data_IF_691338374133
#
_entry.id   IF_691338374133
#
_cell.length_a   1.000
_cell.length_b   1.000
_cell.length_c   1.000
_cell.angle_alpha   90.00
_cell.angle_beta   90.00
_cell.angle_gamma   90.00
#
_symmetry.space_group_name_H-M   'P 1'
#
loop_
_entity.id
_entity.type
_entity.pdbx_description
1 polymer ?
#
# COMPACT_ATOMS: atom_id res chain seq x y z
N UNK A 1 18.50 -46.86 -7.61
CA UNK A 1 18.18 -46.03 -6.25
C UNK A 1 17.47 -44.85 -6.28
N UNK A 2 16.29 -44.68 -6.05
CA UNK A 2 15.90 -43.51 -6.35
C UNK A 2 15.65 -42.58 -4.93
N UNK A 3 16.81 -41.39 -4.60
CA UNK A 3 17.03 -40.72 -3.89
C UNK A 3 15.24 -40.42 -3.72
N UNK A 4 14.48 -40.78 -2.50
CA UNK A 4 13.37 -40.06 -2.52
C UNK A 4 13.80 -38.20 -1.83
N UNK A 5 14.07 -37.42 -2.74
CA UNK A 5 14.05 -36.44 -2.28
C UNK A 5 12.55 -35.33 -1.42
N UNK A 6 11.75 -36.18 -0.64
CA UNK A 6 10.83 -36.13 -0.32
C UNK A 6 11.38 -34.20 0.06
N UNK A 7 11.23 -33.38 -0.55
CA UNK A 7 10.80 -31.80 -0.47
C UNK A 7 10.08 -31.68 0.46
N UNK A 8 10.11 -31.85 1.89
CA UNK A 8 8.96 -30.93 3.04
C UNK A 8 9.38 -29.25 2.60
N UNK A 9 8.81 -28.87 2.01
CA UNK A 9 8.66 -27.16 2.14
C UNK A 9 7.89 -27.08 3.35
N UNK A 10 9.02 -26.91 4.57
CA UNK A 10 8.56 -26.03 5.90
C UNK A 10 7.84 -24.70 5.35
N UNK A 11 6.70 -24.99 5.95
CA UNK A 11 6.51 -23.78 5.66
C UNK A 11 6.70 -22.29 6.40
N UNK A 12 7.39 -21.58 5.16
CA UNK A 12 8.45 -20.36 5.42
C UNK A 12 7.95 -19.89 7.05
N UNK A 13 9.08 -20.38 7.93
CA UNK A 13 9.17 -19.97 8.98
C UNK A 13 8.67 -18.63 9.32
N UNK A 14 7.62 -18.49 10.25
CA UNK A 14 6.84 -17.06 10.63
C UNK A 14 7.46 -16.14 11.33
N UNK A 15 8.98 -15.53 10.95
CA UNK A 15 9.55 -14.79 11.65
C UNK A 15 9.09 -13.18 11.87
N UNK A 16 8.33 -13.33 13.06
CA UNK A 16 7.73 -11.25 12.86
C UNK A 16 8.30 -10.12 12.72
N UNK A 17 9.62 -10.55 12.24
CA UNK A 17 10.93 -9.23 12.39
C UNK A 17 10.55 -8.83 11.37
N UNK A 18 9.97 -7.62 10.91
CA UNK A 18 10.18 -6.87 10.07
C UNK A 18 11.21 -5.54 10.03
N UNK A 19 11.79 -5.94 8.74
CA UNK A 19 12.70 -4.13 8.87
C UNK A 19 12.52 -3.73 7.42
N UNK A 20 13.02 -2.62 7.74
CA UNK A 20 13.26 -1.46 6.95
C UNK A 20 14.72 -1.04 7.38
N UNK A 21 15.41 -0.85 5.06
CA UNK A 21 16.48 -1.19 5.44
C UNK A 21 17.10 0.44 4.41
N UNK A 22 17.85 1.66 4.96
CA UNK A 22 17.49 2.70 3.90
C UNK A 22 19.10 3.17 3.97
N UNK A 23 19.55 3.12 2.67
CA UNK A 23 20.88 2.99 2.42
C UNK A 23 21.42 4.24 1.59
N UNK A 24 21.55 5.45 1.86
CA UNK A 24 21.72 6.61 0.56
C UNK A 24 23.46 6.92 0.63
N UNK A 25 23.89 6.90 -0.27
CA UNK A 25 25.32 7.00 -1.04
C UNK A 25 25.44 8.53 -1.10
N UNK A 26 24.39 8.45 -2.21
CA UNK A 26 24.21 10.10 -2.73
C UNK A 26 23.26 10.76 -2.38
N UNK A 27 23.84 11.99 -1.69
CA UNK A 27 22.83 12.83 -1.53
C UNK A 27 22.58 13.94 -2.79
N UNK A 28 21.38 14.47 -2.57
CA UNK A 28 21.04 15.70 -3.78
C UNK A 28 21.63 16.65 -3.22
N UNK A 29 22.09 17.19 -2.23
CA UNK A 29 22.83 18.44 -1.78
C UNK A 29 24.00 18.01 -2.54
N UNK A 30 24.69 18.85 -2.97
CA UNK A 30 26.48 19.10 -3.29
C UNK A 30 27.29 19.33 -2.31
N UNK A 31 26.60 20.14 -1.42
CA UNK A 31 27.81 19.96 0.25
C UNK A 31 28.10 18.79 0.51
N UNK A 32 26.99 17.47 0.81
CA UNK A 32 27.34 16.44 0.72
C UNK A 32 28.21 15.39 0.14
N UNK A 33 29.45 15.61 -0.11
CA UNK A 33 30.33 14.15 -0.62
C UNK A 33 29.85 12.92 -0.79
N UNK A 34 29.60 12.15 -1.83
CA UNK A 34 28.99 11.06 -2.35
C UNK A 34 29.76 9.95 -1.76
N UNK A 35 29.06 9.13 -0.28
CA UNK A 35 29.59 8.29 0.52
C UNK A 35 29.43 6.82 -0.43
N UNK A 36 30.08 5.89 -0.32
CA UNK A 36 30.37 4.52 -0.70
C UNK A 36 30.28 3.31 0.17
N UNK A 37 29.80 3.39 1.14
CA UNK A 37 29.24 2.36 2.15
C UNK A 37 27.73 1.99 2.28
N UNK A 38 26.87 3.15 2.36
CA UNK A 38 25.34 3.09 3.23
C UNK A 38 24.84 2.02 2.50
N UNK A 39 24.88 1.89 1.07
CA UNK A 39 24.08 1.03 0.20
C UNK A 39 24.69 -0.73 0.47
N UNK A 40 26.18 -0.20 0.27
CA UNK A 40 26.73 -1.94 1.35
C UNK A 40 26.52 -2.54 2.41
N UNK A 41 26.15 -1.70 3.00
CA UNK A 41 25.84 -2.26 4.65
C UNK A 41 24.37 -2.59 4.82
N UNK A 42 23.48 -1.63 3.84
CA UNK A 42 22.29 -2.07 3.76
C UNK A 42 22.32 -3.53 3.33
N UNK A 43 22.81 -3.90 1.94
CA UNK A 43 22.94 -5.00 1.48
C UNK A 43 23.32 -6.58 2.34
N UNK A 44 24.63 -6.25 3.21
CA UNK A 44 24.98 -7.04 3.67
C UNK A 44 23.96 -7.36 4.90
N UNK A 45 23.19 -6.19 5.45
CA UNK A 45 22.14 -6.22 6.74
C UNK A 45 21.03 -6.77 5.85
N UNK A 46 20.76 -6.93 4.86
CA UNK A 46 19.71 -7.78 4.49
C UNK A 46 20.25 -9.32 4.20
N UNK A 47 21.12 -9.38 3.87
CA UNK A 47 21.96 -11.00 3.34
C UNK A 47 21.72 -11.52 5.44
N UNK A 48 22.09 -11.16 6.25
CA UNK A 48 22.29 -10.99 7.60
C UNK A 48 20.91 -11.70 8.17
N UNK A 49 19.51 -10.90 7.75
CA UNK A 49 18.52 -11.01 8.07
C UNK A 49 18.11 -12.27 7.49
N UNK A 50 18.18 -12.40 6.20
CA UNK A 50 17.38 -13.47 5.30
C UNK A 50 18.67 -14.94 5.97
N UNK A 51 20.01 -15.08 5.89
CA UNK A 51 20.72 -16.21 6.18
C UNK A 51 20.47 -16.48 7.45
N UNK A 52 21.11 -15.69 8.49
CA UNK A 52 21.21 -15.77 9.88
C UNK A 52 20.38 -16.19 10.40
N UNK A 53 19.09 -14.71 10.58
CA UNK A 53 17.91 -14.61 11.74
C UNK A 53 16.40 -15.48 10.50
N UNK A 54 16.86 -16.07 9.64
CA UNK A 54 15.65 -16.69 8.21
C UNK A 54 14.34 -15.76 8.31
N UNK A 55 14.74 -14.37 8.50
CA UNK A 55 13.29 -13.55 8.38
C UNK A 55 13.21 -13.94 6.39
N UNK A 56 11.32 -13.87 5.98
CA UNK A 56 11.11 -14.07 5.10
C UNK A 56 11.22 -12.44 4.22
N UNK A 57 11.44 -12.57 2.96
CA UNK A 57 11.89 -11.72 2.06
C UNK A 57 10.80 -10.33 2.04
N UNK A 58 9.11 -11.23 2.08
CA UNK A 58 8.28 -10.29 2.40
C UNK A 58 8.45 -9.32 3.48
N UNK A 59 8.79 -9.79 4.51
CA UNK A 59 9.25 -8.94 5.85
C UNK A 59 10.48 -7.84 5.75
N UNK A 60 11.55 -7.72 4.40
CA UNK A 60 12.31 -7.03 4.54
C UNK A 60 12.00 -6.09 2.98
N UNK A 61 12.17 -4.69 3.42
CA UNK A 61 12.26 -3.58 2.68
C UNK A 61 13.58 -2.70 2.75
N UNK A 62 14.08 -2.68 1.28
CA UNK A 62 15.57 -2.04 1.27
C UNK A 62 14.98 -0.74 0.52
N UNK A 63 15.68 0.46 0.86
CA UNK A 63 15.16 1.55 -0.08
C UNK A 63 17.15 2.38 -0.37
N UNK A 64 17.44 2.62 -1.56
CA UNK A 64 18.91 3.15 -1.83
C UNK A 64 18.49 4.28 -2.37
N UNK A 65 19.47 5.33 -2.33
CA UNK A 65 19.88 6.25 -2.88
C UNK A 65 18.48 7.35 -3.30
N UNK A 66 18.54 7.51 -4.81
CA UNK A 66 17.84 8.66 -4.86
C UNK A 66 16.03 7.39 -4.90
N UNK A 67 16.18 6.68 -4.66
CA UNK A 67 14.73 5.68 -3.99
C UNK A 67 14.34 6.09 -2.61
N UNK A 68 15.35 6.24 -1.79
CA UNK A 68 15.18 6.60 -0.40
C UNK A 68 14.75 8.00 -0.08
N UNK A 69 13.66 8.71 -0.97
CA UNK A 69 12.85 10.01 -0.82
C UNK A 69 11.93 9.61 0.74
N UNK A 70 11.77 10.79 1.20
CA UNK A 70 10.98 11.32 2.27
C UNK A 70 10.21 10.77 2.25
N UNK A 71 9.22 10.69 0.93
CA UNK A 71 8.08 10.09 0.64
C UNK A 71 7.83 8.48 0.45
N UNK A 72 8.93 7.81 0.21
CA UNK A 72 9.23 6.40 0.40
C UNK A 72 9.49 6.03 1.79
N UNK A 73 10.33 6.77 2.39
CA UNK A 73 10.97 6.25 3.43
C UNK A 73 9.05 6.46 4.72
N UNK A 74 8.95 7.34 4.93
CA UNK A 74 7.53 7.70 5.57
C UNK A 74 6.35 6.69 5.21
N UNK A 75 6.36 6.45 3.73
CA UNK A 75 5.37 5.27 3.17
C UNK A 75 5.65 3.97 3.50
N UNK A 76 6.81 3.86 3.61
CA UNK A 76 7.75 2.53 4.10
C UNK A 76 7.07 1.91 5.44
N UNK A 77 7.70 3.17 6.31
CA UNK A 77 7.23 2.70 8.30
C UNK A 77 6.13 3.00 8.11
N UNK A 78 5.16 3.17 7.65
CA UNK A 78 3.45 2.96 7.56
C UNK A 78 2.87 1.95 7.06
N UNK A 79 3.77 1.81 5.44
CA UNK A 79 3.16 0.69 5.18
C UNK A 79 3.65 -0.49 5.80
N UNK A 80 4.88 -1.19 6.23
CA UNK A 80 5.48 -2.08 6.70
C UNK A 80 5.63 -2.17 7.82
N UNK A 81 5.98 -1.09 9.00
CA UNK A 81 6.10 -1.23 10.36
C UNK A 81 5.30 -0.99 11.00
N UNK A 82 3.82 -0.18 10.61
CA UNK A 82 3.17 0.50 11.70
C UNK A 82 1.58 -0.36 10.84
N UNK A 83 1.63 -0.82 10.29
CA UNK A 83 0.54 -1.84 9.85
C UNK A 83 0.85 -3.23 9.19
N UNK A 84 1.16 -3.73 9.84
CA UNK A 84 1.46 -5.17 10.13
C UNK A 84 0.16 -5.47 9.20
N UNK A 85 0.25 -6.40 8.71
CA UNK A 85 -1.05 -7.26 8.47
C UNK A 85 -1.60 -8.43 9.71
N UNK A 86 -1.18 -7.52 10.10
CA UNK A 86 -2.60 -8.41 11.92
C UNK A 86 -3.78 -8.36 11.27
N UNK A 87 -4.25 -9.85 10.88
CA UNK A 87 -5.62 -10.14 10.41
C UNK A 87 -6.77 -9.20 11.25
N UNK A 88 -6.71 -8.06 11.14
CA UNK A 88 -8.01 -7.29 10.95
C UNK A 88 -9.23 -8.16 9.57
N UNK A 89 -9.95 -9.16 10.85
CA UNK A 89 -11.26 -9.52 10.35
C UNK A 89 -12.00 -8.63 10.13
N UNK A 90 -11.87 -8.03 8.06
CA UNK A 90 -13.04 -7.81 7.59
C UNK A 90 -14.37 -8.41 8.20
N UNK A 91 -14.94 -8.09 9.20
CA UNK A 91 -16.03 -7.90 9.28
C UNK A 91 -16.89 -7.20 7.81
N UNK A 92 -16.60 -7.51 7.09
CA UNK A 92 -17.76 -7.21 5.53
C UNK A 92 -19.04 -7.07 6.33
N UNK A 93 -19.53 -5.70 6.66
CA UNK A 93 -20.83 -5.34 7.26
C UNK A 93 -21.17 -4.63 5.73
N UNK A 94 -21.33 -5.51 4.75
CA UNK A 94 -22.40 -5.12 3.65
C UNK A 94 -23.30 -5.14 4.33
N UNK A 95 -23.64 -3.50 4.11
CA UNK A 95 -25.24 -3.08 4.54
C UNK A 95 -25.37 -2.23 3.12
N UNK A 96 -25.84 -3.20 2.16
CA UNK A 96 -27.03 -2.69 1.19
C UNK A 96 -28.10 -2.22 1.30
N UNK A 97 -28.06 -0.72 1.11
CA UNK A 97 -29.36 -0.50 1.45
C UNK A 97 -29.76 0.38 0.17
N UNK A 98 -30.09 0.51 -0.86
CA UNK A 98 -30.66 1.01 -2.32
C UNK A 98 -29.96 2.74 -1.73
N UNK A 99 -29.01 3.14 -3.23
CA UNK A 99 -29.34 3.76 -3.69
C UNK A 99 -30.82 4.26 -4.67
N UNK A 100 -31.61 5.30 -3.56
CA UNK A 100 -32.49 6.43 -3.82
C UNK A 100 -32.28 7.69 -3.97
N UNK A 101 -31.99 7.69 -4.71
CA UNK A 101 -32.03 10.04 -5.56
C UNK A 101 -32.81 10.53 -5.24
N UNK A 102 -32.70 11.73 -4.01
CA UNK A 102 -33.20 12.47 -3.69
C UNK A 102 -32.46 13.89 -3.25
N UNK A 103 -32.09 14.46 -4.81
CA UNK A 103 -31.73 16.10 -4.77
C UNK A 103 -32.54 16.48 -5.87
N UNK A 104 -33.33 16.65 -5.88
CA UNK A 104 -33.56 18.15 -6.71
C UNK A 104 -35.29 18.65 -6.72
N UNK A 105 -35.41 19.01 -5.62
CA UNK A 105 -36.74 19.88 -5.36
C UNK A 105 -36.25 21.33 -5.03
N UNK A 106 -36.08 22.08 -5.81
CA UNK A 106 -36.64 23.61 -6.11
C UNK A 106 -37.44 23.91 -7.40
N UNK A 107 -38.82 24.17 -6.84
CA UNK A 107 -39.26 25.41 -6.79
C UNK A 107 -39.68 26.02 -7.99
N UNK A 108 -40.99 25.89 -8.73
CA UNK A 108 -41.09 27.09 -9.75
C UNK A 108 -42.24 26.39 -9.79
N UNK A 109 -43.53 27.80 -9.45
CA UNK A 109 -44.98 27.84 -9.47
C UNK A 109 -45.38 27.91 -10.71
N UNK A 110 -46.34 27.19 -10.70
CA UNK A 110 -47.72 27.07 -11.45
C UNK A 110 -48.41 28.06 -12.59
N UNK A 111 -48.00 27.61 -13.74
CA UNK A 111 -48.54 28.38 -15.14
C UNK A 111 -49.63 27.19 -15.39
N UNK A 112 -51.16 27.25 -14.57
CA UNK A 112 -51.92 26.71 -15.38
C UNK A 112 -52.69 26.75 -17.31
N UNK A 113 -52.21 25.83 -17.98
CA UNK A 113 -53.06 25.70 -19.14
C UNK A 113 -54.05 25.96 -18.97
N UNK A 114 -55.06 26.68 -19.50
CA UNK A 114 -56.57 26.76 -19.86
C UNK A 114 -56.73 26.21 -21.13
N UNK A 115 -57.87 25.43 -21.37
CA UNK A 115 -58.20 24.20 -22.35
C UNK A 115 -59.29 24.89 -23.68
N UNK A 116 -58.78 24.47 -25.04
CA UNK A 116 -59.79 24.71 -25.67
C UNK A 116 -60.72 25.71 -25.77
N UNK A 117 -60.98 26.16 -27.11
CA UNK A 117 -62.27 26.68 -27.94
C UNK A 117 -62.16 27.19 -28.92
N UNK A 118 -62.20 26.46 -30.21
CA UNK A 118 -62.85 26.49 -31.22
C UNK A 118 -63.38 27.86 -31.86
N UNK A 119 -63.79 27.74 -33.29
CA UNK A 119 -64.39 28.64 -33.95
C UNK A 119 -63.32 29.74 -34.44
N UNK A 120 -62.77 29.72 -35.99
CA UNK A 120 -63.76 30.21 -37.03
C UNK A 120 -64.12 31.81 -37.28
N UNK A 121 -62.98 32.26 -37.80
CA UNK A 121 -62.91 33.41 -39.14
C UNK A 121 -61.83 33.52 -39.61
#
# INVERSE_FOLDING_TARGET
MQVNDCGTTLPPKSSRIFALLVGIDKYRNTDIPALSGCVNDCKNFAAFLLENLGVPEGNIRSLHNEAATRDAILGAIDSHLLLPKVGRRRVARSRLSGLMTKECRRMGPRFMGFPTARSQY
#
